data_IF_579727553889
#
_entry.id   IF_579727553889
#
_cell.length_a   1.000
_cell.length_b   1.000
_cell.length_c   1.000
_cell.angle_alpha   90.00
_cell.angle_beta   90.00
_cell.angle_gamma   90.00
#
_symmetry.space_group_name_H-M   'P 1'
#
loop_
_entity.id
_entity.type
_entity.pdbx_description
1 polymer ?
#
# COMPACT_ATOMS: atom_id res chain seq x y z
N UNK A 1 -11.36 18.68 -15.44
CA UNK A 1 -12.17 17.77 -13.95
C UNK A 1 -12.17 15.89 -14.59
N UNK A 2 -11.47 14.83 -13.79
CA UNK A 2 -10.65 13.77 -14.40
C UNK A 2 -11.11 12.90 -13.26
N UNK A 3 -10.97 11.68 -13.97
CA UNK A 3 -11.05 10.38 -12.42
C UNK A 3 -9.46 9.98 -12.42
N UNK A 4 -9.20 9.42 -11.31
CA UNK A 4 -8.04 8.52 -11.33
C UNK A 4 -8.61 7.25 -10.02
N UNK A 5 -7.69 6.33 -10.44
CA UNK A 5 -7.47 5.18 -9.39
C UNK A 5 -6.51 5.24 -8.36
N UNK A 6 -6.92 5.31 -7.14
CA UNK A 6 -6.11 5.70 -6.19
C UNK A 6 -6.02 4.24 -5.08
N UNK A 7 -5.34 4.18 -4.69
CA UNK A 7 -4.86 2.81 -3.60
C UNK A 7 -6.13 3.15 -2.22
N UNK A 8 -6.68 2.12 -1.88
CA UNK A 8 -8.06 2.65 -1.06
C UNK A 8 -7.53 3.29 0.11
N UNK A 9 -6.65 2.95 0.97
CA UNK A 9 -6.14 4.00 1.81
C UNK A 9 -5.98 5.47 1.60
N UNK A 10 -5.25 5.39 0.81
CA UNK A 10 -5.45 7.15 0.15
C UNK A 10 -6.76 7.69 0.46
N UNK A 11 -7.82 7.32 -0.25
CA UNK A 11 -9.16 7.47 -0.02
C UNK A 11 -10.18 7.77 1.48
N UNK A 12 -9.59 7.41 2.02
CA UNK A 12 -10.22 7.44 3.37
C UNK A 12 -10.28 8.67 3.95
N UNK A 13 -9.11 9.51 3.85
CA UNK A 13 -8.70 10.59 4.45
C UNK A 13 -10.55 11.94 3.82
N UNK A 14 -10.03 11.93 2.38
CA UNK A 14 -10.87 12.57 1.70
C UNK A 14 -12.53 12.20 1.58
N UNK A 15 -12.43 10.45 1.59
CA UNK A 15 -14.12 10.34 1.49
C UNK A 15 -14.85 11.14 2.94
N UNK A 16 -14.28 11.14 3.85
CA UNK A 16 -14.70 11.40 5.46
C UNK A 16 -15.14 12.79 5.00
N UNK A 17 -14.37 13.42 3.69
CA UNK A 17 -14.93 15.14 4.37
C UNK A 17 -15.55 15.32 2.72
N UNK A 18 -16.28 14.32 2.16
CA UNK A 18 -16.71 14.42 0.99
C UNK A 18 -16.61 15.08 -0.41
N UNK A 19 -15.40 15.26 -0.75
CA UNK A 19 -14.12 16.00 -1.19
C UNK A 19 -14.50 15.24 -2.72
N UNK A 20 -14.75 13.82 -2.67
CA UNK A 20 -14.41 12.84 -3.82
C UNK A 20 -15.59 11.75 -3.71
N UNK A 21 -16.37 11.56 -4.73
CA UNK A 21 -16.43 10.04 -4.81
C UNK A 21 -15.56 9.13 -5.09
N UNK A 22 -16.03 7.87 -4.63
CA UNK A 22 -15.41 6.87 -5.07
C UNK A 22 -16.35 5.40 -5.78
N UNK A 23 -15.55 4.93 -6.27
CA UNK A 23 -16.68 3.53 -7.27
C UNK A 23 -15.60 2.49 -7.05
N UNK A 24 -16.15 1.24 -7.17
CA UNK A 24 -14.98 0.12 -7.25
C UNK A 24 -14.04 0.40 -8.55
N UNK A 25 -13.09 -0.78 -8.63
CA UNK A 25 -12.99 -0.97 -10.41
C UNK A 25 -12.83 -2.14 -10.92
N UNK A 26 -14.38 -2.39 -11.30
CA UNK A 26 -14.86 -3.36 -11.32
C UNK A 26 -15.70 -4.49 -11.03
N UNK A 27 -15.84 -5.20 -11.08
CA UNK A 27 -16.84 -6.20 -9.79
C UNK A 27 -16.15 -7.22 -8.76
N UNK A 28 -15.09 -7.19 -9.15
CA UNK A 28 -13.87 -7.75 -8.07
C UNK A 28 -12.94 -7.04 -7.25
N UNK A 29 -12.38 -7.46 -6.38
CA UNK A 29 -11.64 -6.10 -5.92
C UNK A 29 -10.19 -6.26 -6.57
N UNK A 30 -9.55 -5.03 -7.01
CA UNK A 30 -8.80 -4.91 -7.35
C UNK A 30 -7.29 -4.52 -6.29
N UNK A 31 -6.07 -5.53 -6.57
CA UNK A 31 -5.14 -5.37 -5.98
C UNK A 31 -3.67 -5.16 -6.49
N UNK A 32 -3.13 -4.14 -6.05
CA UNK A 32 -1.67 -3.81 -6.21
C UNK A 32 -0.82 -4.41 -5.48
N UNK A 33 0.57 -5.08 -5.89
CA UNK A 33 1.41 -5.41 -4.82
C UNK A 33 2.93 -4.55 -4.53
N UNK A 34 3.28 -4.28 -3.63
CA UNK A 34 4.33 -3.19 -3.32
C UNK A 34 5.60 -4.21 -2.77
N UNK A 35 6.32 -3.83 -4.19
CA UNK A 35 7.86 -4.90 -3.84
C UNK A 35 9.04 -3.72 -3.54
N UNK A 36 10.00 -4.43 -2.11
CA UNK A 36 10.64 -3.91 -1.87
C UNK A 36 12.16 -4.70 -2.47
N UNK A 37 12.80 -3.78 -3.67
CA UNK A 37 13.92 -4.47 -4.73
C UNK A 37 15.35 -4.02 -3.92
N UNK A 38 16.10 -4.62 -3.94
CA UNK A 38 17.62 -4.62 -3.42
C UNK A 38 18.41 -5.37 -4.07
N UNK A 39 19.83 -4.90 -3.67
CA UNK A 39 20.63 -5.50 -4.53
C UNK A 39 20.84 -7.13 -3.03
N UNK A 40 21.55 -7.80 -4.17
CA UNK A 40 21.46 -9.30 -3.14
C UNK A 40 22.93 -9.19 -2.31
N UNK A 41 23.51 -8.12 -1.87
CA UNK A 41 24.78 -7.67 -1.18
C UNK A 41 24.45 -7.14 -0.30
N UNK A 42 23.56 -6.28 -0.79
CA UNK A 42 22.55 -5.35 0.58
C UNK A 42 21.20 -6.36 1.08
N UNK A 43 21.29 -7.20 0.76
CA UNK A 43 20.03 -7.69 1.56
C UNK A 43 20.41 -7.95 2.89
N UNK A 44 21.34 -8.62 3.00
CA UNK A 44 21.78 -8.80 4.82
C UNK A 44 22.21 -8.03 5.64
N UNK A 45 22.46 -6.57 4.91
CA UNK A 45 23.07 -5.01 5.93
C UNK A 45 22.02 -5.14 6.80
N UNK A 46 22.67 -4.84 7.98
CA UNK A 46 21.38 -4.75 9.38
C UNK A 46 20.27 -3.35 9.12
N UNK A 47 21.04 -2.04 8.71
CA UNK A 47 19.85 -0.67 8.21
C UNK A 47 18.84 -1.63 6.89
N UNK A 48 19.21 -2.78 5.87
CA UNK A 48 18.47 -2.72 5.14
C UNK A 48 17.22 -4.16 5.95
N UNK A 49 17.71 -4.81 6.30
CA UNK A 49 16.58 -5.90 7.84
C UNK A 49 15.87 -5.15 8.25
N UNK A 50 16.43 -3.95 8.69
CA UNK A 50 15.69 -3.70 10.15
C UNK A 50 14.58 -2.28 9.47
N UNK A 51 14.91 -1.42 8.34
CA UNK A 51 13.80 -0.65 7.33
C UNK A 51 12.85 -1.47 6.82
N UNK A 52 13.28 -2.82 5.87
CA UNK A 52 12.48 -3.41 5.46
C UNK A 52 10.93 -4.28 6.51
N UNK A 53 11.79 -4.35 7.47
CA UNK A 53 10.75 -4.84 8.96
C UNK A 53 10.05 -3.65 9.43
N UNK A 54 10.56 -2.18 9.56
CA UNK A 54 9.69 -1.22 10.05
C UNK A 54 8.83 -1.12 9.06
N UNK A 55 9.60 -0.71 7.59
CA UNK A 55 8.65 -0.53 6.43
C UNK A 55 7.14 -1.41 6.41
N UNK A 56 7.30 -2.55 6.82
CA UNK A 56 6.15 -3.69 6.83
C UNK A 56 5.29 -3.45 8.07
N UNK A 57 5.52 -3.24 9.24
CA UNK A 57 5.02 -3.02 10.57
C UNK A 57 4.33 -1.75 10.35
N UNK A 58 5.09 -0.93 10.30
CA UNK A 58 4.34 0.33 10.02
C UNK A 58 2.97 0.43 8.83
N UNK A 59 3.53 0.08 7.57
CA UNK A 59 2.42 0.13 6.78
C UNK A 59 0.85 -0.93 7.03
N UNK A 60 1.14 -2.04 8.01
CA UNK A 60 -0.10 -2.45 8.58
C UNK A 60 -0.43 -1.97 9.58
N UNK A 61 0.34 -1.31 10.25
CA UNK A 61 -0.02 -0.15 11.40
C UNK A 61 -0.92 0.79 11.03
N UNK A 62 -0.89 1.49 9.43
CA UNK A 62 -1.19 2.86 9.28
C UNK A 62 -2.21 3.03 8.26
N UNK A 63 -1.97 1.87 7.04
CA UNK A 63 -2.89 1.41 5.69
C UNK A 63 -3.71 0.97 6.03
N UNK A 64 -4.98 0.94 5.94
CA UNK A 64 -6.31 0.30 5.94
C UNK A 64 -6.20 -0.48 4.61
N UNK A 65 -7.33 -1.39 4.56
CA UNK A 65 -7.49 -2.39 3.47
C UNK A 65 -6.05 -2.98 2.51
N UNK A 66 -5.13 -2.84 3.32
CA UNK A 66 -4.41 -3.86 2.90
C UNK A 66 -3.82 -5.54 3.09
N UNK A 67 -3.26 -6.10 2.40
CA UNK A 67 -3.09 -7.44 2.97
C UNK A 67 -1.82 -8.52 2.46
N UNK A 68 -1.15 -8.66 3.10
CA UNK A 68 0.18 -9.33 2.90
C UNK A 68 -0.13 -10.10 1.71
N UNK A 69 0.75 -10.51 0.79
CA UNK A 69 0.97 -11.34 -0.24
C UNK A 69 1.14 -13.34 -0.19
N UNK A 70 0.71 -13.83 -0.01
CA UNK A 70 0.97 -15.07 -0.59
C UNK A 70 2.05 -15.73 -1.12
N UNK A 71 3.32 -16.27 -0.66
CA UNK A 71 4.65 -16.43 -1.53
C UNK A 71 4.62 -17.54 -2.21
#
# INVERSE_FOLDING_TARGET
RGVAALPSWVLTEYLARDYIAARPLGNQPFWCTLLAAMRADEADQPYMRDFTATARETAFRVLHGIRAVAG
#
